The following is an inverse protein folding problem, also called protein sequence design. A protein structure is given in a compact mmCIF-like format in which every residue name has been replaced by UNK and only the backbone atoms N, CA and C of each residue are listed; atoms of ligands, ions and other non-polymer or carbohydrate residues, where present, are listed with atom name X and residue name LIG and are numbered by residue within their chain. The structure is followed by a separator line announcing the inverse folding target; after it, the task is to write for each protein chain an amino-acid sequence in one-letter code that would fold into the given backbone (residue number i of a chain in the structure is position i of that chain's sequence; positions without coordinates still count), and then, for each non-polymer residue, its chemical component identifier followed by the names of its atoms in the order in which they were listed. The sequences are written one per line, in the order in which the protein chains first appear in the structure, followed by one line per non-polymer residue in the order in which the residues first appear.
data_IF_401259730709
#
_entry.id   IF_401259730709
#
_cell.length_a   1.000
_cell.length_b   1.000
_cell.length_c   1.000
_cell.angle_alpha   90.00
_cell.angle_beta   90.00
_cell.angle_gamma   90.00
#
_symmetry.space_group_name_H-M   'P 1'
#
loop_
_entity.id
_entity.type
_entity.pdbx_description
1 polymer ?
#
# COMPACT_ATOMS: atom_id res chain seq x y z
N UNK A 1 43.86 -15.29 -35.65
CA UNK A 1 42.77 -14.88 -35.97
C UNK A 1 41.01 -15.16 -35.64
N UNK A 2 40.79 -16.88 -34.69
CA UNK A 2 39.83 -17.89 -34.84
C UNK A 2 39.09 -18.27 -33.38
N UNK A 3 40.16 -17.80 -32.50
CA UNK A 3 39.47 -18.34 -31.35
C UNK A 3 39.18 -17.40 -30.58
N UNK A 4 39.26 -15.89 -30.19
CA UNK A 4 38.49 -14.70 -29.93
C UNK A 4 37.08 -14.67 -30.41
N UNK A 5 37.08 -15.08 -31.41
CA UNK A 5 35.55 -15.10 -32.46
C UNK A 5 34.67 -16.31 -31.86
N UNK A 6 35.19 -17.20 -31.54
CA UNK A 6 34.36 -18.55 -30.94
C UNK A 6 33.84 -18.30 -29.47
N UNK A 7 35.15 -17.77 -28.72
CA UNK A 7 34.75 -17.07 -26.78
C UNK A 7 33.30 -16.09 -27.35
N UNK A 8 33.46 -15.11 -28.08
CA UNK A 8 32.21 -14.37 -27.67
C UNK A 8 31.22 -14.36 -28.29
N UNK A 9 31.11 -15.36 -29.40
CA UNK A 9 29.75 -16.02 -29.68
C UNK A 9 28.93 -16.96 -29.03
N UNK A 10 29.65 -17.46 -28.00
CA UNK A 10 29.61 -18.50 -27.08
C UNK A 10 28.59 -17.76 -25.69
N UNK A 11 29.65 -16.28 -25.15
CA UNK A 11 29.27 -15.48 -24.36
C UNK A 11 28.20 -14.71 -24.92
N UNK A 12 27.82 -14.62 -26.14
CA UNK A 12 26.67 -13.70 -26.92
C UNK A 12 25.40 -14.26 -26.53
N UNK A 13 25.50 -15.90 -26.46
CA UNK A 13 24.20 -16.75 -26.46
C UNK A 13 24.27 -16.89 -25.46
N UNK A 14 24.67 -16.66 -24.34
CA UNK A 14 24.72 -17.26 -22.69
C UNK A 14 23.72 -15.82 -21.92
N UNK A 15 24.11 -14.55 -22.80
CA UNK A 15 23.53 -13.15 -22.29
C UNK A 15 21.59 -13.19 -22.88
N UNK A 16 21.68 -13.55 -24.46
CA UNK A 16 20.32 -13.93 -24.68
C UNK A 16 19.01 -14.78 -24.03
N UNK A 17 19.78 -15.34 -23.57
CA UNK A 17 18.84 -16.26 -22.47
C UNK A 17 18.01 -15.68 -20.72
N UNK A 18 18.66 -15.00 -20.55
CA UNK A 18 18.60 -14.17 -19.17
C UNK A 18 17.32 -13.58 -19.46
N UNK A 19 16.73 -12.56 -20.78
CA UNK A 19 15.56 -12.26 -20.84
C UNK A 19 14.18 -13.18 -20.38
N UNK A 20 14.58 -13.57 -19.26
CA UNK A 20 12.73 -14.26 -19.04
C UNK A 20 12.05 -13.55 -18.38
N UNK A 21 11.16 -13.29 -19.08
CA UNK A 21 9.86 -12.34 -18.92
C UNK A 21 9.35 -12.03 -17.95
N UNK A 22 9.97 -11.44 -17.17
CA UNK A 22 8.43 -10.71 -16.02
C UNK A 22 7.29 -10.22 -16.95
N UNK A 23 6.79 -11.46 -16.94
CA UNK A 23 5.24 -11.08 -17.27
C UNK A 23 4.68 -10.58 -16.32
N UNK A 24 4.93 -9.25 -15.68
CA UNK A 24 3.79 -8.39 -14.70
C UNK A 24 2.98 -9.35 -14.64
N UNK A 25 2.15 -10.25 -13.87
CA UNK A 25 0.67 -10.27 -13.96
C UNK A 25 0.38 -9.64 -13.38
N UNK A 26 -0.30 -8.52 -14.62
CA UNK A 26 -1.29 -7.75 -14.12
C UNK A 26 -2.86 -8.44 -13.86
N UNK A 27 -2.57 -7.90 -12.17
CA UNK A 27 -4.10 -8.55 -11.43
C UNK A 27 -5.02 -8.24 -11.77
N UNK A 28 -5.49 -9.48 -12.12
CA UNK A 28 -7.09 -8.94 -12.75
C UNK A 28 -8.07 -9.21 -11.99
N UNK A 29 -7.92 -7.89 -11.36
CA UNK A 29 -9.08 -7.52 -10.40
C UNK A 29 -10.38 -6.84 -11.40
N UNK A 30 -11.55 -7.04 -10.96
CA UNK A 30 -12.79 -6.59 -11.99
C UNK A 30 -12.53 -4.94 -11.95
N UNK A 31 -12.97 -4.24 -12.72
CA UNK A 31 -12.72 -2.82 -12.91
C UNK A 31 -13.54 -2.34 -12.48
N UNK A 32 -13.98 -0.91 -11.98
CA UNK A 32 -14.47 -0.67 -10.92
C UNK A 32 -15.63 0.01 -12.22
N UNK A 33 -16.82 0.19 -11.74
CA UNK A 33 -18.07 0.15 -12.41
C UNK A 33 -17.83 1.48 -12.54
N UNK A 34 -18.32 2.42 -13.96
CA UNK A 34 -19.22 3.63 -14.14
C UNK A 34 -20.16 3.95 -13.08
N UNK A 35 -20.96 5.55 -12.82
CA UNK A 35 -21.77 5.57 -12.43
C UNK A 35 -22.87 5.25 -12.71
N UNK A 36 -23.25 5.17 -14.06
CA UNK A 36 -24.94 4.60 -14.36
C UNK A 36 -24.90 3.36 -14.43
N UNK A 37 -23.75 2.58 -14.51
CA UNK A 37 -23.95 1.23 -14.14
C UNK A 37 -23.94 0.78 -13.25
N UNK A 38 -23.49 1.40 -11.69
CA UNK A 38 -24.47 1.42 -10.37
C UNK A 38 -25.67 1.62 -10.36
N UNK A 39 -26.23 2.68 -10.64
CA UNK A 39 -27.36 2.93 -10.71
C UNK A 39 -28.29 2.05 -12.01
N UNK A 40 -27.91 1.86 -12.73
CA UNK A 40 -28.76 0.27 -13.00
C UNK A 40 -29.30 -0.35 -12.64
N UNK A 41 -27.93 -0.98 -11.82
CA UNK A 41 -27.67 -2.64 -11.16
C UNK A 41 -28.44 -2.06 -9.67
N UNK A 42 -28.87 -1.46 -9.81
CA UNK A 42 -29.32 -1.15 -8.06
C UNK A 42 -30.99 -0.72 -7.72
N UNK A 43 -31.37 -1.58 -7.06
CA UNK A 43 -32.76 -1.38 -6.37
C UNK A 43 -33.10 0.14 -5.75
N UNK A 44 -32.26 0.51 -4.84
CA UNK A 44 -32.09 1.00 -3.72
C UNK A 44 -30.89 2.16 -4.12
N UNK A 45 -30.77 3.62 -3.90
CA UNK A 45 -29.90 4.38 -3.94
C UNK A 45 -29.79 5.50 -2.23
N UNK A 46 -28.99 5.35 -1.34
CA UNK A 46 -29.50 5.91 -0.30
C UNK A 46 -27.85 6.78 0.09
N UNK A 47 -28.14 7.82 0.55
CA UNK A 47 -26.95 8.42 1.61
C UNK A 47 -27.17 8.13 2.94
N UNK A 48 -26.08 7.56 3.59
CA UNK A 48 -26.61 6.80 4.59
C UNK A 48 -25.71 7.17 5.60
N UNK A 49 -25.46 6.99 6.86
CA UNK A 49 -24.58 7.27 7.97
C UNK A 49 -24.35 5.56 8.48
N UNK A 50 -23.03 5.25 8.54
CA UNK A 50 -22.90 3.90 8.77
C UNK A 50 -22.86 4.06 10.39
N UNK A 51 -23.87 3.10 11.18
CA UNK A 51 -23.80 2.73 13.14
C UNK A 51 -22.47 1.97 13.33
N UNK A 52 -22.86 2.44 14.82
CA UNK A 52 -21.44 1.70 15.26
C UNK A 52 -22.10 -0.05 15.25
N UNK A 53 -22.79 -0.76 14.99
CA UNK A 53 -23.21 -1.84 15.20
C UNK A 53 -22.83 -2.60 14.09
N UNK A 54 -21.81 -3.11 13.33
CA UNK A 54 -21.74 -3.78 12.11
C UNK A 54 -20.81 -5.15 12.89
N UNK A 55 -21.28 -6.23 12.12
CA UNK A 55 -21.04 -7.34 12.38
C UNK A 55 -20.72 -7.69 10.97
N UNK A 56 -19.07 -8.38 11.29
CA UNK A 56 -18.24 -8.98 10.53
C UNK A 56 -18.25 -10.70 11.03
N UNK A 57 -18.67 -11.29 9.91
CA UNK A 57 -18.01 -12.82 10.11
C UNK A 57 -16.93 -13.56 9.01
N UNK A 58 -15.93 -13.78 9.53
CA UNK A 58 -14.55 -14.41 8.92
C UNK A 58 -15.05 -15.28 8.50
N UNK A 59 -14.89 -16.33 7.55
CA UNK A 59 -13.97 -17.31 6.98
C UNK A 59 -12.67 -17.71 6.14
N UNK A 60 -12.56 -18.70 6.11
CA UNK A 60 -11.08 -19.26 5.29
C UNK A 60 -11.54 -20.43 4.68
N UNK A 61 -11.26 -20.35 2.90
CA UNK A 61 -11.33 -21.18 2.20
C UNK A 61 -10.18 -21.23 1.28
N UNK A 62 -9.56 -21.76 0.68
CA UNK A 62 -8.87 -21.85 -0.81
C UNK A 62 -7.63 -21.14 -0.14
N UNK A 63 -7.12 -20.46 1.03
CA UNK A 63 -6.36 -19.47 1.17
C UNK A 63 -6.69 -18.22 0.62
N UNK A 64 -8.00 -17.46 1.08
CA UNK A 64 -8.41 -17.15 1.30
C UNK A 64 -8.65 -16.42 2.19
N UNK A 65 -8.87 -15.37 2.92
CA UNK A 65 -9.49 -15.40 4.43
C UNK A 65 -10.62 -13.91 3.13
N UNK A 66 -12.27 -14.47 3.64
CA UNK A 66 -12.84 -13.79 3.29
C UNK A 66 -13.72 -12.70 4.49
N UNK A 67 -14.49 -11.73 4.43
CA UNK A 67 -15.00 -11.41 5.41
C UNK A 67 -16.62 -10.57 5.16
N UNK A 68 -17.40 -11.05 5.63
CA UNK A 68 -18.95 -10.62 5.20
C UNK A 68 -19.29 -9.78 6.40
N UNK A 69 -19.50 -8.79 5.98
CA UNK A 69 -19.87 -7.58 6.53
C UNK A 69 -21.45 -6.84 6.65
N UNK A 70 -22.50 -6.93 7.72
CA UNK A 70 -23.62 -6.27 7.74
C UNK A 70 -23.08 -5.21 8.11
N UNK A 71 -23.92 -4.07 7.70
CA UNK A 71 -23.78 -2.62 8.18
C UNK A 71 -25.03 -1.89 8.81
N UNK A 72 -25.64 -1.91 9.74
CA UNK A 72 -26.56 -0.94 10.24
C UNK A 72 -26.03 0.80 9.62
N UNK A 73 -27.10 1.01 8.90
CA UNK A 73 -27.21 2.38 7.88
C UNK A 73 -28.61 3.04 8.85
N UNK A 74 -28.30 4.24 9.07
CA UNK A 74 -29.00 5.53 9.24
C UNK A 74 -29.45 5.89 7.99
N UNK A 75 -30.59 6.27 7.59
CA UNK A 75 -30.54 6.84 5.68
C UNK A 75 -30.40 8.46 6.01
N UNK A 76 -29.48 8.97 5.74
CA UNK A 76 -29.98 11.04 5.64
C UNK A 76 -30.96 11.43 4.10
N UNK A 77 -30.77 10.56 2.99
CA UNK A 77 -31.28 10.72 2.09
C UNK A 77 -31.40 9.79 1.17
N UNK A 78 -32.37 9.79 0.19
CA UNK A 78 -32.83 8.86 -0.72
C UNK A 78 -32.71 9.51 -1.95
N UNK A 79 -32.06 8.53 -2.98
CA UNK A 79 -31.80 8.83 -4.33
C UNK A 79 -32.64 7.75 -5.21
N UNK A 80 -33.12 7.03 -5.09
CA UNK A 80 -33.79 6.03 -5.54
C UNK A 80 -34.01 4.66 -4.49
N UNK A 81 -34.91 4.05 -5.09
CA UNK A 81 -35.49 3.27 -3.94
C UNK A 81 -37.02 3.29 -2.86
N UNK A 82 -37.13 2.64 -2.15
CA UNK A 82 -38.24 2.72 -1.55
C UNK A 82 -37.90 3.34 0.22
N UNK A 83 -36.67 3.63 0.45
CA UNK A 83 -36.25 4.14 1.88
C UNK A 83 -36.61 5.56 2.44
N UNK A 84 -36.60 5.69 3.25
CA UNK A 84 -37.18 7.00 3.56
C UNK A 84 -35.93 7.47 4.43
N UNK A 85 -35.86 8.76 4.90
CA UNK A 85 -34.86 9.68 5.52
C UNK A 85 -35.57 9.20 7.47
N UNK A 86 -34.39 8.71 7.71
CA UNK A 86 -34.60 8.53 9.43
C UNK A 86 -34.76 7.25 9.51
N UNK A 87 -34.83 6.18 8.17
CA UNK A 87 -34.93 4.48 8.47
C UNK A 87 -33.83 4.31 8.97
N UNK A 88 -33.79 3.23 9.63
CA UNK A 88 -32.46 1.93 9.56
C UNK A 88 -32.86 0.51 9.01
N UNK A 89 -31.49 1.00 8.00
CA UNK A 89 -32.04 -0.23 7.14
C UNK A 89 -30.18 -1.35 7.49
N UNK A 90 -30.73 -2.64 6.66
CA UNK A 90 -29.49 -3.63 6.92
C UNK A 90 -28.64 -3.66 5.56
N UNK A 91 -27.47 -3.84 5.15
CA UNK A 91 -27.24 -3.63 4.03
C UNK A 91 -25.82 -4.94 3.76
N UNK A 92 -25.40 -5.49 3.07
CA UNK A 92 -24.21 -6.48 3.45
C UNK A 92 -23.37 -6.07 2.17
N UNK A 93 -22.53 -6.89 2.87
CA UNK A 93 -21.18 -6.19 1.90
C UNK A 93 -20.05 -7.54 1.90
N UNK A 94 -19.17 -7.80 1.34
CA UNK A 94 -17.95 -8.70 1.45
C UNK A 94 -16.64 -8.58 0.82
N UNK A 95 -15.42 -8.67 1.73
CA UNK A 95 -14.05 -8.59 1.04
C UNK A 95 -13.24 -9.65 1.13
N UNK A 96 -12.98 -9.91 0.28
CA UNK A 96 -11.59 -11.13 1.07
C UNK A 96 -10.13 -11.05 0.59
N UNK A 97 -9.23 -10.96 1.32
CA UNK A 97 -7.67 -10.96 0.94
C UNK A 97 -7.06 -12.66 0.35
N UNK A 98 -6.31 -12.76 -0.04
CA UNK A 98 -5.37 -13.87 -0.05
C UNK A 98 -4.43 -14.35 1.07
N UNK A 99 -4.31 -14.64 1.77
CA UNK A 99 -3.32 -15.47 2.56
C UNK A 99 -2.87 -16.46 2.35
N UNK A 100 -2.87 -17.27 1.59
CA UNK A 100 -2.30 -18.31 1.00
C UNK A 100 -0.58 -17.84 0.59
N UNK A 101 0.54 -19.64 -0.07
CA UNK A 101 1.53 -18.98 -0.21
C UNK A 101 1.50 -18.39 -2.01
N UNK A 102 2.91 -17.85 -2.18
CA UNK A 102 2.54 -17.29 -3.85
C UNK A 102 1.76 -16.07 -3.76
N UNK A 103 1.16 -15.81 -5.27
CA UNK A 103 0.59 -14.66 -5.95
C UNK A 103 -0.73 -15.65 -5.92
N UNK A 104 -1.82 -14.70 -5.46
CA UNK A 104 -3.51 -15.14 -5.58
C UNK A 104 -4.24 -15.86 -7.35
N UNK A 105 -4.56 -17.12 -7.08
CA UNK A 105 -4.91 -16.93 -8.33
C UNK A 105 -5.81 -15.85 -8.90
N UNK A 106 -6.47 -15.65 -9.92
CA UNK A 106 -6.83 -14.63 -10.87
C UNK A 106 -8.20 -15.08 -10.39
N UNK A 107 -9.03 -13.62 -9.30
CA UNK A 107 -10.46 -13.40 -9.02
C UNK A 107 -10.41 -12.33 -8.34
N UNK A 108 -11.29 -11.92 -8.00
CA UNK A 108 -12.16 -10.63 -7.53
C UNK A 108 -11.83 -10.72 -5.94
N UNK A 109 -11.40 -9.63 -5.04
CA UNK A 109 -11.49 -9.13 -3.88
C UNK A 109 -12.66 -8.95 -3.10
N UNK A 110 -13.54 -8.02 -3.89
CA UNK A 110 -14.69 -8.34 -3.21
C UNK A 110 -14.72 -6.41 -3.84
N UNK A 111 -15.44 -5.91 -2.33
CA UNK A 111 -15.88 -4.77 -2.33
C UNK A 111 -15.12 -3.75 -1.90
N UNK A 112 -14.98 -2.57 -2.96
CA UNK A 112 -13.59 -1.56 -2.43
C UNK A 112 -14.30 0.11 -2.74
N UNK A 113 -13.99 0.72 -2.15
CA UNK A 113 -13.97 0.65 -0.36
C UNK A 113 -15.02 0.42 0.16
N UNK A 114 -15.00 -0.07 1.78
CA UNK A 114 -15.87 -0.28 2.26
C UNK A 114 -15.68 1.19 3.61
N UNK A 115 -17.20 1.30 3.94
CA UNK A 115 -16.83 2.61 4.85
C UNK A 115 -16.73 2.28 6.18
N UNK A 116 -16.11 3.00 7.37
CA UNK A 116 -16.02 2.66 8.35
C UNK A 116 -17.36 3.38 9.63
N UNK A 117 -17.55 2.70 10.76
CA UNK A 117 -18.43 3.20 12.07
C UNK A 117 -18.03 4.33 11.88
N UNK A 118 -19.70 5.28 12.13
CA UNK A 118 -19.85 6.78 12.02
C UNK A 118 -19.31 7.50 10.70
N UNK A 119 -19.20 6.90 9.58
CA UNK A 119 -19.12 7.45 8.11
C UNK A 119 -20.49 8.18 7.84
N UNK A 120 -20.19 8.46 6.94
CA UNK A 120 -21.25 8.83 5.52
C UNK A 120 -20.50 8.40 4.29
N UNK A 121 -21.69 7.73 3.74
CA UNK A 121 -21.27 7.15 1.95
C UNK A 121 -22.91 7.04 1.49
N UNK A 122 -22.45 7.05 -0.25
CA UNK A 122 -23.74 6.84 -0.56
C UNK A 122 -23.29 5.66 -1.02
N UNK A 123 -24.58 4.39 -0.42
CA UNK A 123 -24.22 3.05 -1.05
C UNK A 123 -25.82 2.56 -2.73
N UNK A 124 -25.23 1.93 -3.13
CA UNK A 124 -25.83 1.55 -4.52
C UNK A 124 -25.99 0.10 -3.95
N UNK A 125 -27.44 0.18 -3.84
CA UNK A 125 -27.79 -1.15 -3.52
C UNK A 125 -28.30 -2.17 -4.08
N UNK A 126 -28.76 -3.70 -3.76
CA UNK A 126 -29.17 -4.62 -4.65
C UNK A 126 -30.46 -5.17 -3.75
N UNK A 127 -32.10 -5.58 -3.81
CA UNK A 127 -32.47 -6.26 -2.87
C UNK A 127 -32.25 -7.50 -3.75
N UNK A 128 -32.14 -8.70 -2.85
CA UNK A 128 -32.15 -10.12 -3.40
C UNK A 128 -33.51 -10.46 -3.65
N UNK A 129 -33.86 -11.70 -4.34
CA UNK A 129 -34.73 -12.59 -3.96
C UNK A 129 -35.12 -12.83 -2.49
N UNK A 130 -34.62 -12.87 -1.34
CA UNK A 130 -35.09 -13.02 -0.11
C UNK A 130 -35.13 -11.92 0.65
N UNK A 131 -34.80 -10.62 -0.09
CA UNK A 131 -35.10 -9.03 0.44
C UNK A 131 -34.45 -8.76 1.38
N UNK A 132 -32.84 -9.13 1.10
CA UNK A 132 -31.63 -8.61 1.91
C UNK A 132 -31.23 -7.46 0.86
N UNK A 133 -31.26 -6.38 1.33
CA UNK A 133 -29.88 -5.33 0.74
C UNK A 133 -28.50 -5.62 0.69
N UNK A 134 -28.04 -6.05 -0.51
CA UNK A 134 -26.60 -6.38 -0.96
C UNK A 134 -26.00 -4.60 -1.35
N UNK A 135 -25.19 -4.59 -1.02
CA UNK A 135 -23.65 -3.45 -1.98
C UNK A 135 -23.66 -4.04 -2.99
N UNK A 136 -24.12 -3.26 -4.15
CA UNK A 136 -23.70 -2.96 -5.61
C UNK A 136 -21.81 -3.77 -5.37
N UNK A 137 -21.48 -4.89 -5.91
CA UNK A 137 -20.22 -5.13 -6.64
C UNK A 137 -19.84 -3.96 -7.18
N UNK A 138 -17.80 -3.61 -7.92
CA UNK A 138 -17.45 -3.75 -6.73
C UNK A 138 -17.18 -2.62 -5.86
N UNK A 139 -17.65 -1.48 -6.73
CA UNK A 139 -17.50 0.07 -5.80
C UNK A 139 -18.97 0.81 -5.86
N UNK A 140 -19.60 -0.18 -5.40
CA UNK A 140 -21.17 0.68 -4.70
C UNK A 140 -21.51 1.29 -3.71
N UNK A 141 -20.00 1.41 -2.75
CA UNK A 141 -19.84 2.41 -2.01
C UNK A 141 -19.14 3.50 -2.42
N UNK A 142 -20.04 5.00 -1.79
CA UNK A 142 -18.92 6.43 -2.64
C UNK A 142 -18.63 6.80 -1.20
N UNK A 143 -17.74 7.34 -0.72
CA UNK A 143 -17.33 7.84 0.62
C UNK A 143 -17.40 9.28 0.61
N UNK A 144 -18.24 10.21 1.17
CA UNK A 144 -17.94 11.56 1.15
C UNK A 144 -17.18 12.36 1.59
N UNK A 145 -16.13 11.73 1.93
CA UNK A 145 -14.38 12.08 2.14
C UNK A 145 -13.68 11.45 1.41
N UNK A 146 -12.30 11.93 0.75
CA UNK A 146 -11.29 11.78 0.85
C UNK A 146 -10.88 10.76 1.37
N UNK A 147 -11.30 9.49 1.61
CA UNK A 147 -10.41 8.31 2.40
C UNK A 147 -9.54 7.47 1.93
N UNK A 148 -8.57 6.80 2.25
CA UNK A 148 -7.50 5.60 1.24
C UNK A 148 -8.63 4.43 1.18
N UNK A 149 -8.47 4.43 0.11
CA UNK A 149 -9.64 3.06 -0.38
C UNK A 149 -8.90 2.04 -0.44
N UNK A 150 -7.35 1.61 0.45
CA UNK A 150 -7.11 0.54 0.53
C UNK A 150 -6.99 0.50 1.72
N UNK A 151 -7.13 1.23 2.52
CA UNK A 151 -7.32 1.24 3.75
C UNK A 151 -7.77 0.02 4.79
N UNK A 152 -6.69 -1.11 5.44
CA UNK A 152 -6.57 -2.06 6.03
C UNK A 152 -7.91 -2.13 7.00
N UNK A 153 -7.86 -1.22 7.64
CA UNK A 153 -9.32 -1.22 9.17
C UNK A 153 -10.55 -1.08 8.34
N UNK A 154 -10.71 -0.76 6.87
CA UNK A 154 -11.85 -0.48 6.00
C UNK A 154 -12.04 -2.19 5.80
N UNK A 155 -11.20 -3.06 5.89
CA UNK A 155 -11.40 -4.69 5.54
C UNK A 155 -11.76 -5.42 6.68
N UNK A 156 -11.50 -4.27 7.84
CA UNK A 156 -11.77 -5.10 9.41
C UNK A 156 -10.27 -6.02 9.98
N UNK A 157 -9.05 -4.84 9.84
CA UNK A 157 -7.70 -5.56 10.37
C UNK A 157 -7.90 -3.94 11.61
N UNK A 158 -7.28 -4.40 12.72
CA UNK A 158 -7.44 -4.00 13.69
C UNK A 158 -6.77 -1.98 13.37
N UNK A 159 -7.24 -1.29 13.95
CA UNK A 159 -6.39 -0.11 13.83
C UNK A 159 -4.98 -0.63 14.54
N UNK A 160 -4.08 0.11 13.75
CA UNK A 160 -2.64 0.15 13.93
C UNK A 160 -2.64 0.84 15.31
N UNK A 161 -2.61 0.44 16.51
CA UNK A 161 -2.11 1.17 17.81
C UNK A 161 -0.42 1.70 17.19
N UNK A 162 -0.34 2.29 17.06
CA UNK A 162 1.28 2.72 16.45
C UNK A 162 1.52 2.75 18.33
N UNK A 163 2.70 2.42 19.06
CA UNK A 163 3.00 2.13 19.97
C UNK A 163 3.34 3.65 20.47
N UNK A 164 2.12 4.14 21.24
CA UNK A 164 2.32 5.25 22.26
C UNK A 164 4.06 5.31 22.40
N UNK A 165 4.75 6.39 21.91
CA UNK A 165 5.92 6.77 22.20
C UNK A 165 6.17 7.39 23.72
N UNK A 166 5.06 7.30 25.16
CA UNK A 166 5.26 8.22 26.21
C UNK A 166 4.92 6.78 27.04
N UNK A 167 5.01 5.34 26.96
CA UNK A 167 4.49 4.45 27.97
C UNK A 167 5.41 3.06 28.07
N UNK A 168 7.04 3.54 27.56
CA UNK A 168 7.85 2.85 28.24
C UNK A 168 8.49 3.17 28.97
N UNK A 169 8.82 1.97 30.43
CA UNK A 169 9.64 2.49 31.95
C UNK A 169 11.01 3.03 31.40
N UNK A 170 11.47 4.03 31.78
CA UNK A 170 12.82 4.62 31.76
C UNK A 170 13.97 3.83 32.14
N UNK A 171 14.57 2.73 31.05
CA UNK A 171 15.89 1.98 31.73
C UNK A 171 16.54 1.94 30.47
N UNK A 172 17.29 3.28 30.19
CA UNK A 172 18.61 3.04 29.78
C UNK A 172 19.00 2.26 28.41
N UNK A 173 18.39 3.19 27.55
CA UNK A 173 19.07 3.25 26.35
C UNK A 173 18.78 4.47 25.62
N UNK A 174 19.58 6.15 26.23
CA UNK A 174 19.18 7.38 25.15
C UNK A 174 19.35 7.02 23.51
N UNK A 175 18.24 7.10 23.34
CA UNK A 175 18.31 8.04 21.91
C UNK A 175 18.78 8.81 21.23
N UNK A 176 20.37 8.70 21.35
CA UNK A 176 20.95 10.01 20.72
C UNK A 176 20.29 10.99 20.04
N UNK A 177 19.88 11.89 20.12
CA UNK A 177 19.28 12.86 18.99
C UNK A 177 19.68 12.61 17.77
N UNK A 178 19.28 12.45 16.68
CA UNK A 178 19.98 12.18 15.56
C UNK A 178 20.43 13.33 15.34
N UNK A 179 21.57 12.82 14.91
CA UNK A 179 22.72 13.79 14.58
C UNK A 179 22.72 14.88 13.52
N UNK A 180 22.11 16.51 13.69
CA UNK A 180 21.77 17.09 12.10
C UNK A 180 22.84 16.32 11.48
N UNK A 181 24.27 16.41 12.10
CA UNK A 181 25.40 16.43 10.84
C UNK A 181 25.97 14.91 10.96
N UNK A 182 25.19 13.69 10.60
CA UNK A 182 25.70 12.85 10.37
C UNK A 182 27.42 12.48 9.76
N UNK A 183 28.15 11.52 10.73
CA UNK A 183 29.89 11.51 10.21
C UNK A 183 29.82 11.82 8.77
N UNK A 184 28.85 10.52 7.62
CA UNK A 184 28.96 11.11 6.33
C UNK A 184 28.79 12.39 6.06
N UNK A 185 28.20 13.38 6.63
CA UNK A 185 28.30 14.89 6.17
C UNK A 185 29.55 15.33 6.68
N UNK A 186 30.12 15.23 7.48
CA UNK A 186 31.19 15.38 8.38
C UNK A 186 32.18 15.51 7.52
N UNK A 187 32.40 14.03 7.23
CA UNK A 187 33.70 13.36 6.33
C UNK A 187 33.67 14.20 4.56
N UNK A 188 32.28 13.98 4.15
CA UNK A 188 31.96 15.00 3.19
C UNK A 188 32.65 15.90 3.08
N UNK A 189 32.57 16.85 4.23
CA UNK A 189 32.78 18.80 4.33
C UNK A 189 34.55 18.37 4.45
N UNK A 190 34.84 17.60 5.54
CA UNK A 190 36.45 17.71 5.47
C UNK A 190 37.05 16.88 4.20
N UNK A 191 36.75 16.05 3.30
CA UNK A 191 37.26 15.61 2.49
C UNK A 191 37.46 16.72 1.13
N UNK A 192 36.33 17.69 0.64
CA UNK A 192 36.58 18.56 -0.22
C UNK A 192 37.78 19.31 -0.22
N UNK A 193 37.84 19.84 1.05
CA UNK A 193 39.19 21.40 0.93
C UNK A 193 40.32 20.18 1.14
N UNK A 194 40.36 18.99 1.40
CA UNK A 194 41.87 18.48 0.88
C UNK A 194 41.84 17.83 -0.20
N UNK A 195 40.77 17.71 -0.61
CA UNK A 195 41.23 17.24 -2.25
C UNK A 195 41.38 18.40 -2.97
N UNK A 196 40.81 19.62 -2.84
CA UNK A 196 41.26 21.12 -3.64
C UNK A 196 42.48 21.12 -3.08
N UNK A 197 43.20 21.43 -1.92
CA UNK A 197 44.38 21.38 -1.27
C UNK A 197 45.41 20.13 -2.05
N UNK A 198 45.14 19.07 -2.60
CA UNK A 198 45.82 17.83 -2.93
C UNK A 198 46.11 18.42 -4.58
N UNK A 199 45.50 19.04 -5.42
CA UNK A 199 45.20 19.38 -6.20
C UNK A 199 46.27 20.84 -6.80
N UNK A 200 46.50 21.50 -5.48
CA UNK A 200 47.73 22.55 -5.64
C UNK A 200 49.42 22.03 -4.97
N UNK A 201 49.33 20.57 -4.68
CA UNK A 201 50.35 19.99 -4.23
C UNK A 201 51.61 19.56 -5.53
N UNK A 202 52.74 19.66 -5.28
CA UNK A 202 53.12 18.97 -6.48
C UNK A 202 53.92 17.83 -5.51
N UNK A 203 54.37 16.00 -6.48
CA UNK A 203 54.71 15.10 -6.20
C UNK A 203 54.68 14.23 -5.02
N UNK A 204 54.73 14.02 -4.19
CA UNK A 204 54.58 12.94 -3.42
C UNK A 204 53.16 13.58 -2.43
N UNK A 205 53.80 14.68 -1.88
CA UNK A 205 52.13 14.84 -1.04
C UNK A 205 50.88 15.28 -1.72
N UNK A 206 50.72 15.60 -3.03
CA UNK A 206 49.90 15.24 -3.71
C UNK A 206 48.83 13.95 -3.52
N UNK A 207 49.58 12.98 -3.72
CA UNK A 207 49.29 11.21 -3.94
C UNK A 207 48.52 11.10 -2.59
N UNK A 208 49.48 11.32 -1.62
CA UNK A 208 49.39 10.97 -0.19
C UNK A 208 47.78 12.01 0.22
N UNK A 209 47.52 13.17 -0.10
CA UNK A 209 46.54 14.17 0.43
C UNK A 209 44.99 13.78 -0.52
N UNK A 210 44.99 13.14 -1.74
CA UNK A 210 44.36 12.56 -2.86
C UNK A 210 43.96 10.79 -2.10
N UNK A 211 44.57 10.47 -1.76
CA UNK A 211 44.79 9.09 -0.87
C UNK A 211 43.76 9.40 0.96
N UNK A 212 44.00 10.46 1.57
CA UNK A 212 43.11 10.43 1.99
C UNK A 212 42.10 11.12 2.19
N UNK A 213 41.92 11.58 1.31
CA UNK A 213 40.43 12.49 0.83
C UNK A 213 39.39 11.41 0.11
N UNK A 214 40.53 10.52 -0.64
CA UNK A 214 39.52 8.88 -0.84
C UNK A 214 38.71 8.19 -0.01
N UNK A 215 39.74 7.96 1.02
CA UNK A 215 38.82 7.14 2.05
C UNK A 215 38.43 7.58 2.84
N UNK A 216 38.25 9.12 2.94
CA UNK A 216 37.34 9.81 3.96
C UNK A 216 35.75 9.66 2.94
N UNK A 217 36.14 9.88 1.68
CA UNK A 217 35.40 9.71 0.83
C UNK A 217 34.06 7.89 0.77
N UNK A 218 35.00 7.43 0.76
CA UNK A 218 34.31 6.07 0.78
C UNK A 218 34.03 5.61 2.25
N UNK A 219 34.65 6.28 3.49
CA UNK A 219 33.76 5.98 4.75
C UNK A 219 32.86 6.35 5.06
N UNK A 220 32.29 7.90 4.04
CA UNK A 220 31.04 8.42 4.19
C UNK A 220 29.88 7.48 3.16
N UNK A 221 30.68 7.23 2.03
CA UNK A 221 29.38 6.04 1.58
C UNK A 221 29.05 4.65 1.95
N UNK A 222 30.25 4.29 3.11
CA UNK A 222 29.64 3.03 3.50
C UNK A 222 28.97 3.51 4.37
N UNK A 223 28.85 4.51 5.67
CA UNK A 223 27.97 5.11 6.38
C UNK A 223 26.64 5.14 5.85
N UNK A 224 26.58 5.86 4.16
CA UNK A 224 25.17 5.89 4.22
C UNK A 224 24.77 4.74 3.26
N UNK A 225 25.28 3.47 3.55
CA UNK A 225 24.64 2.65 2.82
C UNK A 225 24.61 1.77 4.03
N UNK A 226 24.90 1.58 5.42
CA UNK A 226 25.01 0.72 6.14
C UNK A 226 23.52 0.86 7.31
#
# INVERSE_FOLDING_TARGET
MNALLRLLVRTLAVCTLFMVGSADAARREVPLRAPQQLLEMSTDVVLARVLPDVEIETSTDGGWSRRDFTFSLLVEDVEKGGAKRGDRIEATAWHRAWVGLGDPPPSSAGHRPLPLAGEVARFHLRRTDDGVLEVVLPNGVELATSADPLDPVRYGEPPRVEPDEGDAPEDAAAKTPADPFGWEIILILLALPVLVGSLKQPGKARWTLLGVSLVMFVAAALIAIS
#
